data_IF_085111078194
#
_entry.id   IF_085111078194
#
_cell.length_a   1.000
_cell.length_b   1.000
_cell.length_c   1.000
_cell.angle_alpha   90.00
_cell.angle_beta   90.00
_cell.angle_gamma   90.00
#
_symmetry.space_group_name_H-M   'P 1'
#
loop_
_entity.id
_entity.type
_entity.pdbx_description
1 polymer ?
#
# COMPACT_ATOMS: atom_id res chain seq x y z
N UNK A 1 39.15 7.48 -19.00
CA UNK A 1 38.82 7.95 -17.15
C UNK A 1 36.85 8.66 -17.23
N UNK A 2 36.04 8.42 -17.29
CA UNK A 2 34.69 9.15 -16.73
C UNK A 2 34.42 8.93 -15.53
N UNK A 3 34.83 10.32 -14.71
CA UNK A 3 34.76 10.57 -13.34
C UNK A 3 33.14 9.80 -12.66
N UNK A 4 33.60 9.14 -11.59
CA UNK A 4 32.67 8.25 -11.36
C UNK A 4 31.81 9.44 -9.89
N UNK A 5 31.96 10.76 -10.36
CA UNK A 5 31.60 11.84 -9.16
C UNK A 5 30.29 11.98 -9.19
N UNK A 6 29.42 12.28 -10.33
CA UNK A 6 28.18 13.16 -10.75
C UNK A 6 26.95 12.11 -10.96
N UNK A 7 27.04 11.04 -10.17
CA UNK A 7 26.00 10.53 -9.86
C UNK A 7 25.55 10.07 -8.57
N UNK A 8 25.83 11.23 -7.67
CA UNK A 8 25.43 11.86 -5.99
C UNK A 8 25.15 12.98 -5.73
N UNK A 9 24.53 13.58 -6.55
CA UNK A 9 23.94 15.11 -6.26
C UNK A 9 22.33 14.36 -6.21
N UNK A 10 21.86 13.53 -5.57
CA UNK A 10 20.29 13.20 -4.94
C UNK A 10 20.20 14.01 -3.76
N UNK A 11 19.09 15.23 -3.99
CA UNK A 11 19.51 16.33 -3.11
C UNK A 11 19.15 16.17 -1.60
N UNK A 12 20.72 16.07 -0.96
CA UNK A 12 20.20 15.85 0.26
C UNK A 12 20.27 16.92 1.59
N UNK A 13 19.47 17.97 0.30
CA UNK A 13 19.23 19.15 1.49
C UNK A 13 17.76 18.96 1.85
N UNK A 14 16.86 18.17 1.16
CA UNK A 14 15.42 18.16 1.64
C UNK A 14 15.42 17.06 2.34
N UNK A 15 16.44 15.82 2.38
CA UNK A 15 15.77 14.60 3.10
C UNK A 15 16.52 15.13 4.82
N UNK A 16 16.89 16.28 5.13
CA UNK A 16 17.89 16.88 6.27
C UNK A 16 16.79 17.43 7.10
N UNK A 17 15.53 18.08 6.15
CA UNK A 17 14.84 18.73 6.62
C UNK A 17 13.27 18.20 7.64
N UNK A 18 13.40 16.64 7.35
CA UNK A 18 12.10 15.88 7.66
C UNK A 18 12.90 15.40 8.95
N UNK A 19 12.25 15.73 10.12
CA UNK A 19 12.85 15.27 11.48
C UNK A 19 11.88 13.97 11.82
N UNK A 20 10.40 13.54 11.69
CA UNK A 20 9.79 12.91 11.87
C UNK A 20 8.87 12.17 10.97
N UNK A 21 8.55 10.86 10.37
CA UNK A 21 7.48 9.70 9.30
C UNK A 21 6.77 9.76 10.49
N UNK A 22 5.00 10.10 10.41
CA UNK A 22 4.04 9.71 11.28
C UNK A 22 3.44 9.04 10.61
N UNK A 23 2.55 7.98 10.78
CA UNK A 23 1.69 6.77 10.33
C UNK A 23 0.79 7.47 11.07
N UNK A 24 -0.98 7.27 10.15
CA UNK A 24 -2.11 7.73 10.85
C UNK A 24 -3.21 6.86 10.55
N UNK A 25 -3.56 5.99 11.05
CA UNK A 25 -4.85 5.33 10.38
C UNK A 25 -6.24 6.04 10.91
N UNK A 26 -7.02 6.36 10.31
CA UNK A 26 -8.58 7.19 10.45
C UNK A 26 -9.14 6.17 10.94
N UNK A 27 -9.57 6.76 12.05
CA UNK A 27 -10.88 6.22 12.77
C UNK A 27 -12.14 6.50 12.76
N UNK A 28 -13.45 6.54 13.27
CA UNK A 28 -14.44 6.37 13.23
C UNK A 28 -14.57 8.42 13.70
N UNK A 29 -14.97 9.35 12.96
CA UNK A 29 -15.14 10.71 13.80
C UNK A 29 -13.31 11.62 13.25
N UNK A 30 -12.82 10.88 12.85
CA UNK A 30 -11.56 11.76 12.19
C UNK A 30 -11.33 12.53 11.33
N UNK A 31 -11.42 13.56 10.92
CA UNK A 31 -11.28 14.33 10.33
C UNK A 31 -9.90 14.32 9.73
N UNK A 32 -9.30 15.24 8.36
CA UNK A 32 -7.91 15.80 8.13
C UNK A 32 -7.02 16.39 9.01
N UNK A 33 -8.58 17.97 10.00
CA UNK A 33 -8.14 18.41 10.60
C UNK A 33 -7.55 18.22 12.34
N UNK A 34 -8.85 16.93 12.81
CA UNK A 34 -8.30 15.93 14.14
C UNK A 34 -7.17 15.37 13.58
N UNK A 35 -7.01 14.86 13.04
CA UNK A 35 -5.49 13.54 12.61
C UNK A 35 -4.25 14.79 12.97
N UNK A 36 -4.37 15.86 12.34
CA UNK A 36 -3.29 16.96 12.14
C UNK A 36 -3.25 17.24 13.40
N UNK A 37 -4.34 18.12 14.12
CA UNK A 37 -4.18 18.15 15.30
C UNK A 37 -3.87 16.87 16.51
N UNK A 38 -3.92 16.09 16.54
CA UNK A 38 -3.34 14.46 17.07
C UNK A 38 -1.78 14.49 17.19
N UNK A 39 -1.10 15.18 16.05
CA UNK A 39 0.26 14.86 16.01
C UNK A 39 0.91 16.30 16.22
N UNK A 40 0.14 17.27 16.93
CA UNK A 40 0.72 18.67 17.80
C UNK A 40 0.83 19.43 16.38
N UNK A 41 0.14 19.39 14.89
CA UNK A 41 0.29 20.35 14.00
C UNK A 41 -0.39 21.93 14.55
N UNK A 42 0.03 22.59 14.18
CA UNK A 42 -0.67 24.29 14.84
C UNK A 42 -1.55 24.42 13.51
N UNK A 43 -2.75 25.16 14.03
CA UNK A 43 -3.56 25.48 13.09
C UNK A 43 -3.80 26.37 11.86
N UNK A 44 -2.44 27.38 12.05
CA UNK A 44 -2.09 28.19 10.90
C UNK A 44 -1.71 27.19 9.84
N UNK A 45 -0.89 26.07 9.96
CA UNK A 45 -0.21 24.80 8.97
C UNK A 45 -1.05 24.37 8.72
N UNK A 46 -2.60 23.67 9.32
CA UNK A 46 -3.65 22.87 9.14
C UNK A 46 -4.37 23.70 7.64
N UNK A 47 -4.63 25.34 8.49
CA UNK A 47 -5.74 26.17 7.47
C UNK A 47 -4.90 25.71 6.46
N UNK A 48 -3.47 26.42 6.24
CA UNK A 48 -2.50 26.48 4.94
C UNK A 48 -3.10 25.69 4.12
N UNK A 49 -2.97 24.06 4.32
CA UNK A 49 -3.10 22.98 3.32
C UNK A 49 -4.84 22.81 3.22
N UNK A 50 -5.57 23.24 3.67
CA UNK A 50 -6.88 23.02 3.70
C UNK A 50 -7.37 24.30 2.32
N UNK A 51 -6.32 25.42 2.63
CA UNK A 51 -6.50 26.20 1.99
C UNK A 51 -6.25 26.69 0.73
N UNK A 52 -5.60 25.18 0.30
CA UNK A 52 -4.76 24.88 -0.82
C UNK A 52 -5.65 24.36 -2.45
N UNK A 53 -4.97 24.57 -3.32
CA UNK A 53 -6.08 24.45 -3.85
C UNK A 53 -6.02 22.77 -4.19
N UNK A 54 -6.90 22.43 -4.67
CA UNK A 54 -7.33 20.78 -4.64
C UNK A 54 -7.36 19.79 -2.90
N UNK A 55 -7.24 21.02 -1.87
CA UNK A 55 -7.08 20.21 -0.57
C UNK A 55 -8.65 19.82 -0.51
N UNK A 56 -9.92 19.54 -1.38
CA UNK A 56 -10.99 18.96 -0.93
C UNK A 56 -10.53 17.52 -1.36
N UNK A 57 -9.26 16.88 -1.97
CA UNK A 57 -9.27 15.62 -2.18
C UNK A 57 -9.00 15.11 -1.27
N UNK A 58 -8.33 16.16 0.11
CA UNK A 58 -7.88 15.44 1.15
C UNK A 58 -9.56 15.12 2.11
N UNK A 59 -10.73 15.17 1.97
CA UNK A 59 -11.59 15.62 2.82
C UNK A 59 -12.75 14.34 2.84
N UNK A 60 -12.41 13.84 1.86
CA UNK A 60 -13.12 12.49 1.83
C UNK A 60 -12.83 10.88 2.71
N UNK A 61 -12.19 11.26 4.00
CA UNK A 61 -11.89 9.95 4.71
C UNK A 61 -12.68 9.02 5.18
N UNK A 62 -12.11 7.75 5.09
CA UNK A 62 -13.29 6.68 5.95
C UNK A 62 -12.18 5.88 6.43
N UNK A 63 -12.90 5.07 7.62
CA UNK A 63 -12.46 4.88 8.42
C UNK A 63 -11.13 3.19 7.62
N UNK A 64 -9.84 2.90 8.39
CA UNK A 64 -9.00 2.63 7.84
C UNK A 64 -7.96 3.42 7.35
N UNK A 65 -8.51 4.47 6.27
CA UNK A 65 -7.38 5.23 5.07
C UNK A 65 -6.22 5.47 6.02
N UNK A 66 -5.49 5.50 5.42
CA UNK A 66 -4.22 6.05 5.87
C UNK A 66 -3.43 7.13 5.65
N UNK A 67 -2.30 7.46 6.52
CA UNK A 67 -1.67 8.60 6.52
C UNK A 67 -0.32 8.72 6.68
N UNK A 68 0.48 9.13 5.96
CA UNK A 68 1.93 9.13 6.10
C UNK A 68 2.67 10.38 5.75
N UNK A 69 2.82 11.15 7.10
CA UNK A 69 3.18 12.91 7.37
C UNK A 69 3.95 12.67 7.55
N UNK A 70 5.32 13.49 6.75
CA UNK A 70 6.59 13.79 7.15
C UNK A 70 6.59 15.59 7.85
N UNK A 71 6.99 15.62 8.79
CA UNK A 71 6.99 16.90 9.74
C UNK A 71 8.36 17.39 9.52
N UNK A 72 8.93 18.70 9.74
CA UNK A 72 9.73 18.94 9.57
C UNK A 72 10.11 19.57 11.39
N UNK A 73 11.44 20.44 11.67
CA UNK A 73 11.35 20.72 13.50
C UNK A 73 10.78 21.93 13.52
N UNK A 74 9.96 22.49 13.07
CA UNK A 74 8.71 23.49 13.34
C UNK A 74 7.69 22.84 13.45
N UNK A 75 7.26 21.41 13.39
CA UNK A 75 5.97 20.96 13.11
C UNK A 75 5.27 21.30 11.86
N UNK A 76 5.79 21.75 10.86
CA UNK A 76 5.45 22.16 9.70
C UNK A 76 5.14 20.62 8.78
N UNK A 77 4.26 20.47 8.06
CA UNK A 77 4.04 19.32 7.18
C UNK A 77 4.94 19.66 5.77
N UNK A 78 5.46 18.51 5.58
CA UNK A 78 6.37 18.78 4.02
C UNK A 78 5.88 17.84 3.39
N UNK A 79 5.51 16.67 3.52
CA UNK A 79 4.87 16.32 2.57
C UNK A 79 3.76 15.71 3.57
N UNK A 80 2.50 15.01 3.04
CA UNK A 80 1.58 14.46 3.75
C UNK A 80 0.83 13.53 2.27
N UNK A 81 0.65 12.16 2.82
CA UNK A 81 0.43 10.87 1.88
C UNK A 81 -1.39 10.45 2.26
N UNK A 82 -2.01 10.65 1.87
CA UNK A 82 -3.37 10.11 2.22
C UNK A 82 -3.49 8.83 0.90
N UNK A 83 -3.66 8.06 1.74
CA UNK A 83 -3.29 6.53 1.28
C UNK A 83 -5.19 6.25 1.20
N UNK A 84 -5.74 6.00 0.37
CA UNK A 84 -7.02 5.41 -0.20
C UNK A 84 -6.99 4.09 -0.03
N UNK A 85 -6.35 3.59 -1.03
CA UNK A 85 -6.12 1.70 -1.10
C UNK A 85 -4.89 1.17 -1.65
N UNK A 86 -4.91 0.57 -1.72
CA UNK A 86 -3.59 -0.24 -2.19
C UNK A 86 -2.64 0.89 -2.87
N UNK A 87 -3.21 1.11 -3.90
CA UNK A 87 -2.71 1.81 -5.30
C UNK A 87 -3.21 3.33 -5.44
N UNK A 88 -3.69 3.55 -4.77
CA UNK A 88 -4.14 5.13 -4.91
C UNK A 88 -4.19 5.69 -3.83
N UNK A 89 -4.20 7.06 -4.05
CA UNK A 89 -4.25 8.40 -2.85
C UNK A 89 -4.40 9.78 -3.16
N UNK A 90 -3.61 10.60 -2.28
CA UNK A 90 -3.60 12.09 -2.46
C UNK A 90 -2.88 12.61 -1.77
N UNK A 91 -1.45 13.16 -2.40
CA UNK A 91 0.04 13.81 -1.92
C UNK A 91 0.05 15.15 -2.05
N UNK A 92 0.17 15.54 -0.75
CA UNK A 92 0.34 16.92 -0.36
C UNK A 92 1.89 17.21 0.17
N UNK A 93 2.39 17.78 -1.19
CA UNK A 93 3.56 19.10 -0.91
C UNK A 93 3.68 20.17 -1.01
N UNK A 94 4.38 20.65 0.49
CA UNK A 94 5.02 22.21 0.57
C UNK A 94 6.11 22.34 -0.78
N UNK A 95 5.35 23.46 -1.32
CA UNK A 95 6.29 23.94 -1.98
C UNK A 95 5.90 25.76 -2.07
N UNK A 96 7.40 26.59 -1.62
CA UNK A 96 7.47 28.07 -1.02
C UNK A 96 6.53 27.84 -0.15
N UNK A 97 5.38 28.63 -0.44
CA UNK A 97 4.23 28.95 0.91
C UNK A 97 3.45 28.51 0.59
N UNK A 98 2.97 27.21 -0.68
CA UNK A 98 1.61 26.99 -0.32
C UNK A 98 1.46 25.20 -0.39
N UNK A 99 0.62 24.20 -0.52
CA UNK A 99 0.59 22.87 -1.09
C UNK A 99 0.26 23.11 -2.38
N UNK A 100 1.04 21.90 -3.25
CA UNK A 100 0.72 21.16 -4.53
C UNK A 100 0.02 19.95 -3.39
N UNK A 101 -1.00 19.79 -3.73
CA UNK A 101 -1.59 18.45 -3.77
C UNK A 101 -2.54 18.00 -5.13
N UNK A 102 -2.08 16.69 -5.54
CA UNK A 102 -2.41 16.16 -6.36
C UNK A 102 -2.48 14.28 -6.26
N UNK A 103 -3.84 13.31 -7.11
CA UNK A 103 -3.73 12.75 -6.96
C UNK A 103 -3.00 11.79 -7.13
N UNK A 104 -2.79 10.59 -6.93
CA UNK A 104 -1.46 9.15 -7.62
C UNK A 104 -1.92 7.90 -7.60
N UNK A 105 -1.71 7.41 -8.67
CA UNK A 105 -2.03 6.13 -8.69
C UNK A 105 -0.88 5.00 -8.77
N UNK A 106 -0.41 4.61 -8.08
CA UNK A 106 0.64 3.60 -8.33
C UNK A 106 0.48 2.29 -9.71
N UNK A 107 1.47 1.80 -10.67
CA UNK A 107 1.41 1.10 -11.45
C UNK A 107 1.23 -0.72 -10.97
N UNK A 108 0.10 -0.73 -11.44
CA UNK A 108 0.01 -2.29 -11.14
C UNK A 108 0.45 -3.24 -12.42
N UNK A 109 1.18 -4.28 -12.18
CA UNK A 109 1.87 -5.42 -13.16
C UNK A 109 0.66 -6.84 -12.73
N UNK A 110 0.50 -7.15 -14.12
CA UNK A 110 0.10 -8.37 -13.54
C UNK A 110 1.00 -9.32 -14.04
N UNK A 111 1.11 -10.78 -13.40
CA UNK A 111 2.34 -11.66 -13.26
C UNK A 111 1.71 -12.50 -13.07
N UNK A 112 1.78 -13.98 -14.41
CA UNK A 112 0.94 -15.04 -14.26
C UNK A 112 1.96 -16.15 -13.54
N UNK A 113 1.32 -16.53 -12.19
CA UNK A 113 2.28 -17.39 -11.31
C UNK A 113 1.82 -19.29 -11.86
N UNK A 114 2.76 -20.09 -12.14
CA UNK A 114 2.71 -21.69 -12.03
C UNK A 114 3.44 -21.95 -11.08
N UNK A 115 2.29 -23.07 -10.35
CA UNK A 115 2.65 -23.72 -9.46
C UNK A 115 2.45 -25.20 -9.53
N UNK A 116 3.62 -26.14 -9.32
CA UNK A 116 3.07 -27.65 -9.47
C UNK A 116 3.39 -27.85 -7.64
N UNK A 117 2.66 -28.40 -7.40
CA UNK A 117 2.41 -28.38 -5.96
C UNK A 117 2.19 -30.44 -5.53
N UNK A 118 2.94 -30.74 -4.51
CA UNK A 118 2.63 -32.31 -4.11
C UNK A 118 1.87 -32.17 -2.97
N UNK A 119 0.94 -33.01 -3.13
CA UNK A 119 0.46 -33.11 -1.99
C UNK A 119 0.86 -34.59 -0.76
N UNK A 120 1.25 -33.62 0.46
CA UNK A 120 1.75 -34.53 1.23
C UNK A 120 0.85 -34.44 2.43
N UNK A 121 -0.26 -33.96 2.55
CA UNK A 121 -1.30 -34.06 3.88
C UNK A 121 -2.60 -33.71 3.26
N UNK A 122 -2.82 -32.43 2.58
CA UNK A 122 -4.24 -32.05 2.11
C UNK A 122 -3.86 -31.33 1.01
N UNK A 123 -4.71 -31.17 0.05
CA UNK A 123 -4.25 -30.40 -0.91
C UNK A 123 -4.42 -27.93 -0.49
N UNK A 124 -5.52 -28.23 0.29
CA UNK A 124 -5.27 -26.92 0.92
C UNK A 124 -3.72 -26.85 1.48
N UNK A 125 -3.49 -27.36 2.53
CA UNK A 125 -1.77 -27.30 3.56
C UNK A 125 -0.71 -27.54 2.68
N UNK A 126 -0.79 -28.37 1.62
CA UNK A 126 0.10 -28.46 0.68
C UNK A 126 0.14 -26.99 -0.54
N UNK A 127 -1.14 -26.34 -0.48
CA UNK A 127 -1.11 -25.35 -1.76
C UNK A 127 -0.25 -24.05 -0.55
N UNK A 128 -0.87 -23.68 0.70
CA UNK A 128 -0.49 -22.63 1.46
C UNK A 128 0.99 -23.22 1.38
N UNK A 129 1.39 -24.52 2.00
CA UNK A 129 3.08 -24.52 2.02
C UNK A 129 3.62 -24.27 0.92
N UNK A 130 3.22 -24.16 -0.37
CA UNK A 130 3.66 -23.39 -1.77
C UNK A 130 3.41 -22.33 -2.12
N UNK A 131 2.91 -21.54 -1.22
CA UNK A 131 2.68 -19.96 -1.29
C UNK A 131 1.92 -19.42 -2.17
N UNK A 132 0.44 -20.47 -2.32
CA UNK A 132 -0.44 -20.07 -3.14
C UNK A 132 -1.02 -19.32 -1.78
N UNK A 133 -1.96 -17.80 -2.61
CA UNK A 133 -3.36 -17.33 -1.65
C UNK A 133 -4.02 -18.30 -1.43
N UNK A 134 -4.79 -17.91 -0.38
CA UNK A 134 -5.73 -18.98 1.12
C UNK A 134 -6.59 -18.84 0.00
N UNK A 135 -6.95 -17.83 -1.15
CA UNK A 135 -8.33 -17.23 -2.18
C UNK A 135 -8.37 -17.67 -3.51
N UNK A 136 -7.22 -18.58 -4.16
CA UNK A 136 -7.21 -19.35 -4.69
C UNK A 136 -7.36 -20.54 -4.61
N UNK A 137 -6.70 -20.76 -3.66
CA UNK A 137 -6.96 -22.59 -3.17
C UNK A 137 -8.52 -22.42 -3.03
N UNK A 138 -9.00 -21.40 -2.20
CA UNK A 138 -11.03 -21.45 -2.24
C UNK A 138 -10.97 -21.78 -3.52
N UNK A 139 -10.69 -21.00 -4.38
CA UNK A 139 -11.51 -21.13 -5.68
C UNK A 139 -11.31 -22.12 -6.23
N UNK A 140 -10.26 -22.76 -6.26
CA UNK A 140 -10.17 -24.30 -6.96
C UNK A 140 -11.24 -25.11 -6.71
N UNK A 141 -11.48 -25.02 -4.79
CA UNK A 141 -12.33 -25.79 -4.36
C UNK A 141 -13.71 -25.69 -4.79
N UNK A 142 -14.24 -24.46 -5.12
CA UNK A 142 -15.13 -23.70 -5.62
C UNK A 142 -15.34 -24.57 -6.69
N UNK A 143 -14.69 -24.38 -7.84
CA UNK A 143 -14.76 -24.68 -8.90
C UNK A 143 -15.12 -26.39 -9.32
N UNK A 144 -14.39 -26.83 -8.58
CA UNK A 144 -14.22 -28.42 -8.64
C UNK A 144 -14.82 -29.19 -7.50
N UNK A 145 -15.17 -28.70 -6.65
CA UNK A 145 -15.74 -29.48 -5.62
C UNK A 145 -17.27 -29.93 -5.81
N UNK A 146 -17.81 -30.10 -6.83
CA UNK A 146 -18.81 -30.62 -7.56
C UNK A 146 -18.21 -32.33 -8.47
N UNK A 147 -17.08 -32.18 -8.61
CA UNK A 147 -16.46 -33.09 -9.09
C UNK A 147 -15.75 -33.56 -8.80
N UNK A 148 -15.40 -33.05 -7.39
CA UNK A 148 -14.14 -33.85 -6.68
C UNK A 148 -14.58 -33.89 -5.41
N UNK A 149 -14.43 -35.24 -4.78
CA UNK A 149 -14.37 -35.14 -3.39
C UNK A 149 -13.18 -34.92 -2.55
N UNK A 150 -12.48 -33.70 -2.39
CA UNK A 150 -11.25 -32.94 -1.43
C UNK A 150 -10.76 -33.67 -0.68
N UNK A 151 -11.87 -34.54 0.23
CA UNK A 151 -11.23 -35.36 1.22
C UNK A 151 -11.11 -36.84 1.31
N UNK A 152 -11.78 -37.48 0.65
CA UNK A 152 -11.61 -39.04 0.10
C UNK A 152 -11.12 -39.06 -1.51
N UNK A 153 -11.13 -38.29 -2.22
CA UNK A 153 -10.11 -38.96 -3.93
C UNK A 153 -8.87 -38.14 -3.38
N UNK A 154 -8.59 -36.84 -2.55
CA UNK A 154 -7.32 -37.01 -2.38
C UNK A 154 -6.40 -37.81 -1.58
N UNK A 155 -5.08 -38.00 -1.85
CA UNK A 155 -3.91 -38.68 -1.69
C UNK A 155 -2.78 -38.14 -1.50
N UNK A 156 -2.36 -38.57 -0.53
CA UNK A 156 -0.78 -38.32 -0.10
C UNK A 156 0.17 -38.74 -1.05
N UNK A 157 0.96 -37.92 -1.97
CA UNK A 157 2.02 -38.52 -3.16
C UNK A 157 1.07 -37.88 -4.34
N UNK A 158 -0.20 -37.34 -4.80
CA UNK A 158 -0.86 -36.61 -5.64
C UNK A 158 -0.82 -35.51 -6.00
N UNK A 159 -0.51 -35.08 -6.96
CA UNK A 159 -0.07 -33.47 -7.15
C UNK A 159 -1.02 -32.50 -8.24
N UNK A 160 -1.33 -31.49 -7.98
CA UNK A 160 -1.57 -30.72 -9.05
C UNK A 160 -0.94 -29.32 -9.33
N UNK A 161 -1.04 -28.31 -10.33
CA UNK A 161 -0.72 -27.57 -10.83
C UNK A 161 -1.87 -26.89 -11.01
N UNK A 162 -1.27 -25.57 -11.30
CA UNK A 162 -2.32 -24.13 -11.69
C UNK A 162 -1.46 -22.76 -12.04
N UNK A 163 -2.27 -22.25 -12.72
CA UNK A 163 -1.66 -20.65 -12.94
C UNK A 163 -2.37 -20.09 -12.74
N UNK A 164 -2.55 -18.77 -11.62
CA UNK A 164 -2.95 -17.77 -11.49
C UNK A 164 -2.33 -16.47 -11.66
N UNK A 165 -2.97 -15.43 -11.77
CA UNK A 165 -2.83 -14.18 -11.89
C UNK A 165 -2.59 -13.18 -10.56
N UNK A 166 -1.39 -13.21 -10.39
CA UNK A 166 -1.28 -11.98 -8.65
C UNK A 166 -0.67 -10.82 -9.60
N UNK A 167 -1.20 -9.61 -8.51
CA UNK A 167 -1.04 -8.27 -8.80
C UNK A 167 0.13 -7.49 -8.16
N UNK A 168 0.82 -6.82 -9.05
CA UNK A 168 2.30 -6.33 -8.13
C UNK A 168 1.92 -5.13 -8.06
N UNK A 169 2.22 -4.69 -7.10
CA UNK A 169 2.06 -2.82 -6.79
C UNK A 169 3.62 -2.32 -6.67
N UNK A 170 4.20 -1.48 -7.90
CA UNK A 170 5.66 -1.32 -7.86
C UNK A 170 6.52 -2.73 -7.76
N UNK A 171 6.33 -3.16 -8.32
CA UNK A 171 6.86 -4.87 -8.35
C UNK A 171 6.62 -5.22 -6.93
N UNK A 172 5.99 -5.23 -6.16
CA UNK A 172 5.89 -5.81 -4.52
C UNK A 172 4.45 -6.44 -4.92
N UNK A 173 4.59 -7.93 -4.20
CA UNK A 173 3.24 -8.26 -4.04
C UNK A 173 2.16 -7.93 -2.99
N UNK A 174 1.48 -7.45 -3.51
CA UNK A 174 -0.27 -7.14 -2.75
C UNK A 174 0.40 -8.19 -1.20
N UNK A 175 0.02 -7.17 0.11
CA UNK A 175 -0.60 -7.89 0.86
C UNK A 175 -1.62 -7.75 1.86
N UNK A 176 -2.15 -8.46 1.53
CA UNK A 176 -3.67 -8.75 2.21
C UNK A 176 -3.68 -8.36 3.34
#
# INVERSE_FOLDING_TARGET
>A
SIEMEDLLTFDTTEQLAIRSLINVTAKKNDSLYTILKKIKVEDKNILKLINSKNSKLLSKIQVGNRFEISLDDKNLIRNLKYIKDYKSGVEATLQDDSYNIEPYELPLEKVNIYKKVLIEDSMYAAGLKAGIPDSVIMDIVYIYGWDIDFIHDIRQGDSYSLIYEEVLVEGQKEVD
#
